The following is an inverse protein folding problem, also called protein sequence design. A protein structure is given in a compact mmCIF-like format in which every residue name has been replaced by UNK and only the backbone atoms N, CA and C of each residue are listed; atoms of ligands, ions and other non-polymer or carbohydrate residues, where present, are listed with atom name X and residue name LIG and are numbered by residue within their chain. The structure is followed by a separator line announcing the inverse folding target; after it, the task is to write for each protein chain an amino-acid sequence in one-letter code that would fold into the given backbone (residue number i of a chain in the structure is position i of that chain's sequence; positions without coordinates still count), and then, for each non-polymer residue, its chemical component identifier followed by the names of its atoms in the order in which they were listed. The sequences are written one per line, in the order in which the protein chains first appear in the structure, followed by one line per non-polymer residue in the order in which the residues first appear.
data_IF_031279823185
#
_entry.id   IF_031279823185
#
_cell.length_a   1.000
_cell.length_b   1.000
_cell.length_c   1.000
_cell.angle_alpha   90.00
_cell.angle_beta   90.00
_cell.angle_gamma   90.00
#
_symmetry.space_group_name_H-M   'P 1'
#
loop_
_entity.id
_entity.type
_entity.pdbx_description
1 polymer ?
#
# COMPACT_ATOMS: atom_id res chain seq x y z
N UNK A 1 -8.38 -6.62 0.77
CA UNK A 1 -7.67 -5.01 1.72
C UNK A 1 -8.52 -4.23 1.61
N UNK A 2 -8.92 -3.37 2.66
CA UNK A 2 -9.13 -2.51 2.59
C UNK A 2 -7.84 -1.18 2.85
N UNK A 3 -8.08 0.09 2.49
CA UNK A 3 -7.00 1.27 3.00
C UNK A 3 -6.57 0.94 4.47
N UNK A 4 -7.68 0.41 5.28
CA UNK A 4 -7.56 0.33 6.75
C UNK A 4 -6.51 -0.72 6.78
N UNK A 5 -6.40 -2.10 6.49
CA UNK A 5 -5.76 -2.95 6.44
C UNK A 5 -4.16 -2.60 5.94
N UNK A 6 -4.13 -2.09 5.02
CA UNK A 6 -2.72 -2.02 4.61
C UNK A 6 -2.05 -0.74 5.40
N UNK A 7 -2.99 0.42 6.35
CA UNK A 7 -2.33 1.38 6.98
C UNK A 7 -1.72 0.44 8.41
N UNK A 8 -2.61 -0.65 8.99
CA UNK A 8 -2.02 -1.45 9.59
C UNK A 8 -0.55 -2.25 9.38
N UNK A 9 -0.88 -3.00 7.97
CA UNK A 9 0.61 -3.47 7.97
C UNK A 9 1.58 -2.74 7.62
N UNK A 10 1.50 -1.18 6.82
CA UNK A 10 2.92 -0.53 7.09
C UNK A 10 2.98 0.36 8.10
N UNK A 11 2.35 0.22 9.40
CA UNK A 11 2.95 0.86 9.94
C UNK A 11 3.51 1.04 10.72
N UNK A 12 4.20 -0.95 11.01
CA UNK A 12 6.04 -0.79 11.53
C UNK A 12 7.11 -0.14 10.66
N UNK A 13 6.61 -0.21 9.50
CA UNK A 13 7.86 0.92 8.72
C UNK A 13 7.71 2.33 8.76
N UNK A 14 6.57 3.13 9.62
CA UNK A 14 6.20 4.49 9.53
C UNK A 14 5.47 4.93 8.74
N UNK A 15 4.52 4.38 8.15
CA UNK A 15 3.66 4.26 6.52
C UNK A 15 2.60 4.12 7.16
N UNK A 16 1.98 4.06 8.61
CA UNK A 16 0.71 3.54 8.93
C UNK A 16 -0.18 4.34 8.85
N UNK A 17 -0.01 5.44 8.00
CA UNK A 17 -0.90 6.87 8.07
C UNK A 17 -2.35 6.44 7.27
N UNK A 18 -3.33 6.13 7.01
CA UNK A 18 -4.07 6.20 6.39
C UNK A 18 -4.14 7.32 4.98
N UNK A 19 -4.02 8.50 5.16
CA UNK A 19 -3.63 9.59 4.51
C UNK A 19 -2.41 9.83 3.29
N UNK A 20 -1.57 8.80 4.33
CA UNK A 20 -0.30 8.81 2.97
C UNK A 20 -0.86 7.99 2.00
N UNK A 21 -1.07 6.84 2.84
CA UNK A 21 -1.77 6.07 1.58
C UNK A 21 -3.00 6.25 0.51
N UNK A 22 -3.07 7.41 0.58
CA UNK A 22 -4.40 7.86 0.44
C UNK A 22 -3.72 9.04 -0.97
N UNK A 23 -3.02 9.41 -0.57
CA UNK A 23 -1.77 10.38 -1.11
C UNK A 23 -1.28 9.31 -2.68
N UNK A 24 -0.44 8.79 -1.84
CA UNK A 24 -0.29 7.81 -3.05
C UNK A 24 -0.54 7.20 -3.95
N UNK A 25 -2.24 7.02 -3.85
CA UNK A 25 -2.93 6.32 -4.59
C UNK A 25 -3.33 7.20 -5.47
N UNK A 26 -3.77 8.83 -5.09
CA UNK A 26 -3.83 9.93 -5.91
C UNK A 26 -2.67 10.20 -6.89
N UNK A 27 -1.54 9.74 -6.15
CA UNK A 27 0.27 10.52 -6.96
C UNK A 27 0.10 9.47 -8.31
N UNK A 28 -0.47 8.13 -7.90
CA UNK A 28 -0.29 6.74 -9.38
C UNK A 28 1.00 6.18 -8.66
N UNK A 29 1.39 6.25 -7.13
CA UNK A 29 2.81 5.51 -6.52
C UNK A 29 2.26 4.03 -5.82
N UNK A 30 0.87 3.95 -5.47
CA UNK A 30 0.46 3.06 -5.30
C UNK A 30 -0.12 2.07 -6.36
N UNK A 31 0.08 0.47 -6.07
CA UNK A 31 -0.32 -0.44 -7.07
C UNK A 31 -1.67 -0.51 -7.22
N UNK A 32 -2.35 -0.45 -8.78
CA UNK A 32 -3.56 -0.30 -9.25
C UNK A 32 -4.67 -1.31 -7.87
N UNK A 33 -6.07 -1.28 -7.98
CA UNK A 33 -6.56 -2.48 -7.23
C UNK A 33 -6.71 -3.41 -8.12
N UNK A 34 -6.56 -4.84 -7.68
CA UNK A 34 -6.08 -6.09 -8.43
C UNK A 34 -8.00 -6.85 -7.89
N UNK A 35 -8.49 -6.54 -6.87
CA UNK A 35 -9.63 -7.53 -6.33
C UNK A 35 -10.74 -6.21 -6.40
N UNK A 36 -11.69 -6.87 -6.59
CA UNK A 36 -13.32 -5.98 -6.17
C UNK A 36 -14.17 -6.86 -5.11
N UNK A 37 -14.51 -6.22 -4.29
CA UNK A 37 -15.01 -7.08 -3.24
C UNK A 37 -16.79 -6.34 -3.01
N UNK A 38 -17.82 -6.89 -4.09
CA UNK A 38 -18.62 -6.25 -4.18
C UNK A 38 -18.87 -4.83 -4.64
N UNK A 39 -18.95 -3.43 -4.07
CA UNK A 39 -19.07 -2.24 -4.82
C UNK A 39 -17.43 -1.72 -4.47
N UNK A 40 -16.74 -2.32 -3.53
CA UNK A 40 -15.20 -1.79 -2.90
C UNK A 40 -14.35 -2.68 -3.87
N UNK A 41 -13.52 -1.42 -4.19
CA UNK A 41 -11.97 -1.95 -5.42
C UNK A 41 -11.16 -2.16 -3.41
N UNK A 42 -10.68 -2.78 -3.70
CA UNK A 42 -9.11 -3.42 -2.83
C UNK A 42 -8.09 -4.00 -3.52
N UNK A 43 -7.08 -4.23 -2.60
CA UNK A 43 -5.72 -5.09 -3.19
C UNK A 43 -5.72 -6.35 -2.43
N UNK A 44 -5.04 -7.61 -3.00
CA UNK A 44 -4.83 -8.57 -3.07
C UNK A 44 -3.67 -8.51 -1.32
N UNK A 45 -3.46 -9.28 -0.94
CA UNK A 45 -2.25 -9.32 0.20
C UNK A 45 -1.08 -9.06 -0.74
N UNK A 46 -0.89 -10.22 -2.00
CA UNK A 46 0.70 -10.38 -2.76
C UNK A 46 0.79 -9.14 -2.97
N UNK A 47 -0.03 -8.73 -3.67
CA UNK A 47 0.49 -7.02 -4.63
C UNK A 47 0.48 -6.34 -3.32
N UNK A 48 0.13 -5.52 -2.43
CA UNK A 48 0.53 -4.56 -1.40
C UNK A 48 1.86 -5.41 -0.51
N UNK A 49 2.21 -6.56 -0.46
CA UNK A 49 3.64 -7.22 -0.04
C UNK A 49 4.68 -7.32 -1.16
N UNK A 50 4.64 -7.10 -2.41
CA UNK A 50 5.45 -6.85 -3.52
C UNK A 50 6.06 -5.31 -3.47
N UNK A 51 4.53 -4.90 -3.56
CA UNK A 51 4.79 -3.27 -3.82
C UNK A 51 5.67 -3.03 -2.54
N UNK A 52 5.25 -3.33 -1.31
CA UNK A 52 6.12 -2.88 0.05
C UNK A 52 7.68 -3.36 0.23
N UNK A 53 7.46 -4.45 -0.31
CA UNK A 53 9.34 -4.94 -0.86
C UNK A 53 9.76 -4.09 -1.46
N UNK A 54 9.34 -3.84 -2.74
CA UNK A 54 9.80 -3.15 -3.95
C UNK A 54 10.16 -1.59 -3.52
N UNK A 55 9.50 -0.73 -2.59
CA UNK A 55 9.71 0.59 -2.42
C UNK A 55 10.35 0.62 -0.99
N UNK A 56 10.07 -0.77 0.01
CA UNK A 56 10.73 0.05 1.24
C UNK A 56 11.90 -0.93 1.25
N UNK A 57 12.42 -1.71 0.35
CA UNK A 57 13.88 -2.55 0.27
C UNK A 57 14.57 -1.36 -1.21
N UNK A 58 13.96 -0.53 -2.12
CA UNK A 58 14.93 -0.22 -2.72
C UNK A 58 14.77 1.61 -2.09
N UNK A 59 14.20 1.87 -1.39
CA UNK A 59 13.69 3.35 -0.33
C UNK A 59 15.15 3.18 0.40
N UNK A 60 15.44 2.04 1.42
CA UNK A 60 16.56 1.68 2.32
C UNK A 60 18.06 2.00 1.42
N UNK A 61 17.91 1.14 0.43
CA UNK A 61 19.11 1.25 -0.57
C UNK A 61 19.79 2.36 -1.05
N UNK A 62 18.85 3.62 -0.81
CA UNK A 62 19.49 5.46 -1.55
C UNK A 62 19.61 6.28 -0.29
N UNK A 63 19.95 5.32 0.62
CA UNK A 63 20.30 5.94 1.97
C UNK A 63 21.68 5.94 2.71
#
# INVERSE_FOLDING_TARGET
MSQTDIGRMTEKVGWGDQRKIAVLIKRNQFPPHDVRIGSTKGWKRETIDKWFKEVVEKGLQKK
#
